data_IF_734949265557
#
_entry.id   IF_734949265557
#
_cell.length_a   1.000
_cell.length_b   1.000
_cell.length_c   1.000
_cell.angle_alpha   90.00
_cell.angle_beta   90.00
_cell.angle_gamma   90.00
#
_symmetry.space_group_name_H-M   'P 1'
#
loop_
_entity.id
_entity.type
_entity.pdbx_description
1 polymer ?
#
# COMPACT_ATOMS: atom_id res chain seq x y z
N UNK A 1 4.49 -9.60 7.48
CA UNK A 1 3.90 -10.83 8.09
C UNK A 1 3.38 -10.31 10.02
N UNK A 2 1.88 -9.93 9.94
CA UNK A 2 1.54 -9.42 11.23
C UNK A 2 1.56 -10.36 12.02
N UNK A 3 2.36 -10.87 13.05
CA UNK A 3 2.40 -12.33 14.09
C UNK A 3 3.05 -11.31 15.28
N UNK A 4 2.55 -11.56 16.48
CA UNK A 4 3.26 -11.90 17.84
C UNK A 4 4.15 -11.80 18.02
N UNK A 5 5.14 -12.85 17.58
CA UNK A 5 6.20 -13.70 17.78
C UNK A 5 7.50 -12.94 16.86
N UNK A 6 7.38 -12.11 16.15
CA UNK A 6 8.19 -11.80 14.97
C UNK A 6 9.22 -10.56 16.00
N UNK A 7 10.47 -11.01 15.89
CA UNK A 7 11.77 -9.93 15.93
C UNK A 7 11.63 -8.71 15.73
N UNK A 8 10.97 -8.37 14.60
CA UNK A 8 10.71 -7.09 13.71
C UNK A 8 9.72 -6.09 14.59
N UNK A 9 9.74 -5.53 15.23
CA UNK A 9 8.61 -4.19 15.80
C UNK A 9 7.65 -3.89 14.80
N UNK A 10 7.78 -3.94 13.44
CA UNK A 10 7.26 -3.09 12.07
C UNK A 10 6.24 -4.15 11.18
N UNK A 11 5.43 -3.85 10.84
CA UNK A 11 4.27 -4.33 9.99
C UNK A 11 4.61 -2.69 9.14
N UNK A 12 4.76 -3.14 7.38
CA UNK A 12 4.51 -2.04 6.61
C UNK A 12 3.36 -2.57 4.89
N UNK A 13 2.80 -1.45 5.05
CA UNK A 13 2.78 -1.86 3.64
C UNK A 13 2.61 -0.61 2.86
N UNK A 14 3.00 -0.91 1.38
CA UNK A 14 3.25 0.01 0.62
C UNK A 14 2.65 -0.43 -0.99
N UNK A 15 3.18 0.92 -1.77
CA UNK A 15 2.75 0.60 -3.32
C UNK A 15 3.15 1.88 -4.09
N UNK A 16 2.62 2.14 -4.87
CA UNK A 16 2.31 3.12 -5.94
C UNK A 16 0.94 3.33 -6.46
N UNK A 17 0.61 4.76 -6.75
CA UNK A 17 -0.20 5.28 -7.11
C UNK A 17 -0.08 5.81 -8.57
N UNK A 18 -1.49 5.60 -9.47
CA UNK A 18 -1.41 5.93 -10.76
C UNK A 18 -2.46 6.89 -10.78
N UNK A 19 -2.38 8.22 -11.26
CA UNK A 19 -3.70 8.76 -11.52
C UNK A 19 -4.50 8.77 -13.11
N UNK A 20 -3.28 7.87 -13.70
CA UNK A 20 -3.59 7.92 -15.62
C UNK A 20 -3.15 5.86 -15.52
N UNK A 21 -3.81 5.83 -16.43
CA UNK A 21 -3.12 3.74 -17.25
C UNK A 21 -2.03 4.92 -17.88
N UNK A 22 -1.87 5.89 -18.76
CA UNK A 22 -0.90 6.03 -19.86
C UNK A 22 0.41 6.04 -18.39
N UNK A 23 0.43 6.62 -17.47
CA UNK A 23 1.61 7.12 -16.40
C UNK A 23 2.15 5.27 -15.91
N UNK A 24 1.04 4.85 -15.67
CA UNK A 24 0.89 3.16 -14.65
C UNK A 24 1.39 2.20 -15.95
N UNK A 25 1.41 2.56 -16.89
CA UNK A 25 1.73 1.41 -18.09
C UNK A 25 3.04 1.96 -18.77
N UNK A 26 3.23 3.56 -18.47
CA UNK A 26 5.28 3.44 -18.37
C UNK A 26 5.27 3.42 -17.25
N UNK A 27 5.13 3.30 -15.91
CA UNK A 27 5.93 2.79 -14.90
C UNK A 27 6.35 1.25 -15.14
N UNK A 28 5.06 0.58 -15.21
CA UNK A 28 4.89 -1.09 -15.68
C UNK A 28 6.27 -1.52 -16.24
N UNK A 29 6.33 -0.46 -17.80
CA UNK A 29 7.43 -0.78 -18.49
C UNK A 29 8.82 -0.70 -17.95
N UNK A 30 9.07 0.41 -17.60
CA UNK A 30 10.20 0.92 -17.23
C UNK A 30 10.96 -0.52 -15.65
N UNK A 31 9.90 -0.83 -14.96
CA UNK A 31 10.42 -1.48 -14.15
C UNK A 31 10.23 -2.68 -14.69
N UNK A 32 9.45 -3.46 -15.41
CA UNK A 32 9.82 -4.56 -16.20
C UNK A 32 11.26 -4.68 -16.88
N UNK A 33 11.69 -3.92 -17.46
CA UNK A 33 12.65 -3.36 -18.42
C UNK A 33 14.26 -3.99 -17.48
N UNK A 34 13.87 -3.04 -16.37
CA UNK A 34 14.94 -3.30 -15.03
C UNK A 34 15.21 -4.20 -14.21
N UNK A 35 13.84 -4.99 -14.16
CA UNK A 35 13.59 -6.28 -13.35
C UNK A 35 14.28 -7.74 -14.68
N UNK A 36 14.13 -7.30 -15.76
CA UNK A 36 14.98 -8.26 -16.85
C UNK A 36 16.17 -7.97 -16.93
N UNK A 37 17.07 -6.80 -16.74
CA UNK A 37 18.05 -6.53 -16.76
C UNK A 37 19.10 -7.51 -15.69
N UNK A 38 18.45 -6.86 -14.57
CA UNK A 38 18.92 -7.33 -13.52
C UNK A 38 18.93 -9.02 -13.22
N UNK A 39 17.84 -10.05 -13.86
CA UNK A 39 17.86 -11.32 -13.71
C UNK A 39 18.91 -12.00 -15.14
N UNK A 40 18.89 -10.83 -15.82
CA UNK A 40 20.17 -11.53 -17.10
C UNK A 40 21.43 -11.46 -16.57
N UNK A 41 21.52 -10.58 -15.56
CA UNK A 41 22.94 -10.18 -15.62
C UNK A 41 23.33 -10.97 -14.24
N UNK A 42 22.31 -11.52 -13.08
CA UNK A 42 22.75 -11.86 -12.01
C UNK A 42 22.40 -13.88 -12.25
N UNK A 43 21.65 -13.76 -12.88
CA UNK A 43 21.19 -15.43 -13.05
C UNK A 43 19.91 -15.97 -12.10
N UNK A 44 18.92 -14.56 -11.45
CA UNK A 44 17.79 -14.88 -10.63
C UNK A 44 17.02 -15.35 -11.57
N UNK A 45 16.45 -16.77 -10.88
CA UNK A 45 15.02 -17.37 -11.84
C UNK A 45 13.86 -17.10 -11.02
N UNK A 46 12.93 -16.79 -12.34
CA UNK A 46 11.84 -16.60 -11.49
C UNK A 46 11.52 -14.75 -11.40
N UNK A 47 10.55 -14.77 -10.19
CA UNK A 47 10.35 -13.66 -9.70
C UNK A 47 11.14 -13.04 -8.48
N UNK A 48 11.26 -11.41 -8.76
CA UNK A 48 12.32 -10.96 -7.99
C UNK A 48 11.69 -10.69 -6.68
N UNK A 49 12.18 -11.26 -5.60
CA UNK A 49 11.50 -10.97 -4.19
C UNK A 49 12.59 -10.37 -3.23
N UNK A 50 12.16 -9.51 -2.74
CA UNK A 50 13.08 -8.35 -1.80
C UNK A 50 13.93 -9.07 -1.18
N UNK A 51 13.74 -9.98 0.12
CA UNK A 51 14.08 -10.66 0.73
C UNK A 51 15.89 -11.59 0.16
N UNK A 52 15.44 -11.45 -0.83
CA UNK A 52 16.89 -12.53 -2.04
C UNK A 52 17.76 -11.21 -2.79
N UNK A 53 17.37 -10.35 -2.42
CA UNK A 53 18.02 -8.55 -3.42
C UNK A 53 18.65 -8.30 -3.08
N UNK A 54 20.41 -8.08 -3.61
CA UNK A 54 21.23 -7.27 -2.82
C UNK A 54 20.54 -5.70 -3.11
N UNK A 55 21.15 -5.15 -1.84
CA UNK A 55 20.55 -3.80 -1.15
C UNK A 55 20.88 -2.57 -2.51
N UNK A 56 21.65 -2.98 -3.16
CA UNK A 56 21.92 -2.56 -4.54
C UNK A 56 20.60 -2.37 -5.56
N UNK A 57 20.64 -3.53 -5.72
CA UNK A 57 19.47 -3.90 -6.58
C UNK A 57 17.41 -3.58 -6.12
N UNK A 58 17.69 -3.46 -4.40
CA UNK A 58 16.50 -3.24 -4.30
C UNK A 58 16.16 -1.60 -4.49
N UNK A 59 17.46 -0.47 -3.84
CA UNK A 59 18.00 0.50 -4.24
C UNK A 59 17.34 1.36 -5.91
N UNK A 60 18.19 0.29 -6.52
CA UNK A 60 17.91 0.59 -8.16
C UNK A 60 16.37 0.12 -8.72
N UNK A 61 15.35 -0.88 -7.95
CA UNK A 61 14.11 -0.76 -8.39
C UNK A 61 12.92 0.24 -7.51
N UNK A 62 13.73 0.94 -6.70
CA UNK A 62 12.97 1.92 -6.06
C UNK A 62 13.06 3.00 -6.22
N UNK A 63 14.51 2.86 -7.38
CA UNK A 63 14.52 4.16 -7.82
C UNK A 63 14.13 4.84 -9.35
N UNK A 64 14.27 3.47 -10.04
CA UNK A 64 13.38 3.56 -11.23
C UNK A 64 11.68 4.23 -11.31
N UNK A 65 10.92 3.91 -10.06
CA UNK A 65 9.85 4.29 -10.33
C UNK A 65 9.69 5.84 -8.87
N UNK A 66 10.78 6.39 -8.84
CA UNK A 66 11.04 7.18 -7.67
C UNK A 66 10.21 8.51 -8.10
N UNK A 67 10.08 8.70 -9.23
CA UNK A 67 9.07 10.32 -10.15
C UNK A 67 7.75 9.63 -9.65
N UNK A 68 7.12 8.40 -9.56
CA UNK A 68 5.52 8.40 -9.87
C UNK A 68 5.02 8.31 -8.02
N UNK A 69 3.92 8.96 -7.68
CA UNK A 69 3.45 8.95 -6.32
C UNK A 69 3.46 7.61 -5.94
N UNK A 70 3.88 7.01 -4.42
CA UNK A 70 4.44 6.42 -3.91
C UNK A 70 3.55 6.56 -2.60
N UNK A 71 2.63 5.24 -1.92
CA UNK A 71 2.53 5.25 -0.57
C UNK A 71 3.08 4.49 0.49
N UNK A 72 2.92 4.50 1.74
CA UNK A 72 3.26 3.37 2.97
C UNK A 72 2.52 3.92 4.15
N UNK A 73 2.52 2.69 4.58
CA UNK A 73 2.11 2.90 6.34
C UNK A 73 3.02 1.74 7.21
N UNK A 74 3.21 2.34 7.67
CA UNK A 74 3.75 1.58 9.11
C UNK A 74 3.43 1.70 10.18
N UNK A 75 3.09 0.06 10.80
CA UNK A 75 3.17 -0.20 11.88
C UNK A 75 3.82 -0.70 12.87
N UNK A 76 4.19 0.01 14.46
CA UNK A 76 4.60 -0.29 15.33
C UNK A 76 3.66 -1.43 15.84
N UNK A 77 3.92 -2.91 15.77
CA UNK A 77 3.63 -3.95 16.47
C UNK A 77 3.84 -4.22 17.80
N UNK A 78 4.68 -3.72 18.56
CA UNK A 78 4.51 -3.09 20.16
C UNK A 78 3.69 -2.64 20.52
N UNK A 79 2.70 -1.71 19.82
CA UNK A 79 1.88 -0.86 20.50
C UNK A 79 0.75 -0.91 19.73
N UNK A 80 0.13 -2.55 19.16
CA UNK A 80 -0.75 -2.80 18.75
C UNK A 80 -1.47 -3.48 19.70
N UNK A 81 -2.44 -3.35 20.37
CA UNK A 81 -3.51 -4.13 20.94
C UNK A 81 -3.07 -5.49 21.21
N UNK A 82 -2.75 -6.18 22.04
CA UNK A 82 -2.56 -7.70 22.00
C UNK A 82 -3.97 -8.57 21.33
N UNK A 83 -5.02 -8.61 22.01
CA UNK A 83 -6.11 -8.79 21.82
C UNK A 83 -6.31 -8.89 20.19
N UNK A 84 -5.73 -7.98 19.30
CA UNK A 84 -5.63 -8.05 17.78
C UNK A 84 -4.57 -9.01 16.90
N UNK A 85 -3.87 -8.44 17.92
CA UNK A 85 -2.61 -9.87 17.31
C UNK A 85 -3.05 -11.15 17.36
N UNK A 86 -3.36 -11.68 18.83
CA UNK A 86 -3.89 -12.94 19.17
C UNK A 86 -4.86 -13.30 18.19
N UNK A 87 -5.75 -12.85 17.99
CA UNK A 87 -6.92 -13.42 16.99
C UNK A 87 -6.60 -13.22 15.03
N UNK A 88 -6.79 -14.41 14.54
CA UNK A 88 -6.95 -14.57 12.83
C UNK A 88 -7.91 -13.36 12.52
N UNK A 89 -8.77 -13.27 13.16
CA UNK A 89 -9.54 -12.52 12.55
C UNK A 89 -9.41 -10.74 12.90
N UNK A 90 -9.12 -10.29 13.57
CA UNK A 90 -8.54 -9.04 14.22
C UNK A 90 -7.57 -8.80 13.44
N UNK A 91 -6.75 -9.61 12.85
CA UNK A 91 -5.47 -9.16 12.43
C UNK A 91 -5.72 -8.67 10.79
N UNK A 92 -7.08 -9.71 10.13
CA UNK A 92 -6.77 -9.18 9.06
C UNK A 92 -8.25 -7.73 8.92
N UNK A 93 -9.26 -8.00 9.88
CA UNK A 93 -9.72 -6.65 10.04
C UNK A 93 -8.78 -5.58 10.70
N UNK A 94 -7.81 -5.74 10.81
CA UNK A 94 -6.54 -4.26 11.50
C UNK A 94 -6.32 -4.23 9.99
N UNK A 95 -6.07 -5.25 9.26
CA UNK A 95 -5.04 -5.25 7.69
C UNK A 95 -5.99 -4.30 7.01
N UNK A 96 -7.19 -4.64 6.94
CA UNK A 96 -8.43 -3.93 6.09
C UNK A 96 -8.34 -2.47 6.76
N UNK A 97 -8.36 -2.37 7.91
CA UNK A 97 -8.47 -0.53 8.51
C UNK A 97 -7.13 0.37 7.80
N UNK A 98 -5.82 -0.63 8.01
CA UNK A 98 -5.04 -0.15 7.95
C UNK A 98 -4.86 0.42 6.10
N UNK A 99 -5.35 -0.50 5.27
CA UNK A 99 -5.65 -0.07 3.41
C UNK A 99 -6.79 1.08 3.58
N UNK A 100 -7.73 0.55 4.25
CA UNK A 100 -8.44 1.70 4.14
C UNK A 100 -8.25 2.92 4.60
N UNK A 101 -7.28 3.46 5.85
CA UNK A 101 -7.22 4.51 6.30
C UNK A 101 -6.40 5.07 5.01
N UNK A 102 -4.91 4.33 4.53
CA UNK A 102 -4.18 4.68 3.55
C UNK A 102 -4.78 4.61 2.04
N UNK A 103 -5.44 4.77 2.05
CA UNK A 103 -6.33 4.65 0.86
C UNK A 103 -7.14 6.48 0.76
N UNK A 104 -8.05 6.39 2.24
CA UNK A 104 -8.28 7.56 2.31
C UNK A 104 -7.53 8.92 2.58
N UNK A 105 -6.54 8.71 3.27
CA UNK A 105 -5.63 9.63 3.77
C UNK A 105 -4.83 10.50 1.83
N UNK A 106 -4.89 8.99 1.37
CA UNK A 106 -3.87 9.00 -0.09
C UNK A 106 -4.67 9.88 -1.00
N UNK A 107 -5.90 9.99 -1.07
CA UNK A 107 -6.65 10.60 -1.93
C UNK A 107 -6.95 11.93 -1.68
N UNK A 108 -7.10 12.28 -0.16
CA UNK A 108 -7.01 13.48 0.67
C UNK A 108 -6.10 14.34 0.38
N UNK A 109 -4.57 13.61 -0.20
CA UNK A 109 -3.46 14.47 -0.26
C UNK A 109 -3.84 14.66 -1.52
N UNK A 110 -4.03 13.87 -2.79
CA UNK A 110 -4.01 14.45 -3.86
C UNK A 110 -4.98 15.29 -3.98
N UNK A 111 -6.22 15.47 -3.73
CA UNK A 111 -7.17 16.70 -3.75
C UNK A 111 -6.11 17.78 -2.85
N UNK A 112 -5.60 17.33 -1.86
CA UNK A 112 -5.06 19.06 -1.51
C UNK A 112 -3.64 19.68 -2.16
N UNK A 113 -3.15 19.00 -2.90
CA UNK A 113 -2.68 18.98 -4.01
C UNK A 113 -3.01 19.42 -5.30
N UNK A 114 -4.23 19.42 -5.48
CA UNK A 114 -5.10 20.09 -6.54
C UNK A 114 -4.56 18.93 -8.01
N UNK A 115 -4.39 17.43 -7.30
CA UNK A 115 -4.01 16.63 -8.42
C UNK A 115 -5.30 15.86 -8.79
N UNK A 116 -6.25 15.75 -8.03
CA UNK A 116 -7.52 15.41 -8.54
C UNK A 116 -8.75 16.38 -8.04
N UNK A 117 -9.78 16.59 -8.43
CA UNK A 117 -10.93 17.15 -7.57
C UNK A 117 -11.83 16.31 -7.00
N UNK A 118 -12.09 16.89 -5.94
CA UNK A 118 -13.32 16.00 -5.11
C UNK A 118 -14.76 15.78 -5.41
N UNK A 119 -14.86 16.83 -6.94
CA UNK A 119 -15.90 16.74 -7.83
C UNK A 119 -15.90 16.03 -8.76
N UNK A 120 -14.49 15.00 -9.37
CA UNK A 120 -14.75 14.82 -10.50
C UNK A 120 -15.29 13.33 -9.97
N UNK A 121 -15.37 12.42 -10.73
CA UNK A 121 -15.81 11.11 -11.15
C UNK A 121 -15.12 10.41 -11.40
N UNK A 122 -14.22 9.18 -10.64
CA UNK A 122 -13.59 8.74 -10.02
C UNK A 122 -13.54 6.87 -10.40
N UNK A 123 -12.79 6.42 -11.41
CA UNK A 123 -12.61 4.82 -10.91
C UNK A 123 -11.17 4.51 -10.12
N UNK A 124 -11.23 4.07 -9.04
CA UNK A 124 -10.54 3.77 -8.30
C UNK A 124 -10.25 2.13 -8.44
N UNK A 125 -9.28 1.61 -8.91
CA UNK A 125 -8.63 0.37 -8.81
C UNK A 125 -7.68 0.13 -7.93
N UNK A 126 -8.12 -0.88 -7.03
CA UNK A 126 -7.11 -1.10 -5.74
C UNK A 126 -6.77 -2.53 -5.95
N UNK A 127 -5.17 -2.95 -6.21
CA UNK A 127 -4.39 -3.94 -6.56
C UNK A 127 -3.69 -4.18 -5.38
N UNK A 128 -3.82 -5.37 -4.58
CA UNK A 128 -3.41 -6.07 -3.94
C UNK A 128 -2.68 -7.36 -3.70
N UNK A 129 -1.31 -7.86 -3.01
CA UNK A 129 -1.02 -8.96 -3.34
C UNK A 129 -1.49 -9.70 -2.69
N UNK A 130 -1.85 -10.84 -3.12
CA UNK A 130 -2.82 -11.74 -2.95
C UNK A 130 -2.58 -12.73 -1.50
N UNK A 131 -3.84 -12.13 -0.62
CA UNK A 131 -3.46 -13.00 0.75
C UNK A 131 -4.40 -13.07 1.14
N UNK A 132 -4.86 -13.75 2.15
CA UNK A 132 -5.89 -15.06 2.55
C UNK A 132 -6.58 -13.41 3.24
N UNK A 133 -8.13 -13.63 2.77
CA UNK A 133 -8.63 -12.16 3.26
C UNK A 133 -9.75 -13.07 4.56
N UNK A 134 -10.41 -12.26 5.17
CA UNK A 134 -11.32 -12.38 6.50
C UNK A 134 -12.68 -12.90 6.33
N UNK A 135 -12.78 -13.01 4.97
CA UNK A 135 -14.29 -12.69 4.14
C UNK A 135 -15.30 -14.49 4.85
N UNK A 136 -15.62 -13.18 5.77
CA UNK A 136 -16.84 -14.25 6.48
C UNK A 136 -18.35 -13.27 5.91
N UNK A 137 -18.28 -12.88 4.70
CA UNK A 137 -19.25 -12.07 4.15
C UNK A 137 -19.86 -11.18 4.98
N UNK A 138 -19.55 -10.68 6.16
CA UNK A 138 -19.90 -9.60 6.55
C UNK A 138 -19.37 -7.84 6.54
N UNK A 139 -18.18 -8.72 6.39
CA UNK A 139 -17.14 -6.88 5.96
C UNK A 139 -16.46 -7.24 4.86
N UNK A 140 -16.80 -6.06 3.77
CA UNK A 140 -16.50 -5.75 2.41
C UNK A 140 -15.35 -4.68 2.64
N UNK A 141 -14.39 -5.23 2.34
CA UNK A 141 -13.56 -4.16 2.09
C UNK A 141 -13.43 -2.50 1.20
N UNK A 142 -14.41 -2.88 -0.24
CA UNK A 142 -14.17 -2.35 -1.45
C UNK A 142 -15.42 -1.67 -0.80
N UNK A 143 -16.75 -1.77 -0.21
CA UNK A 143 -17.70 -1.11 0.35
C UNK A 143 -17.86 -0.44 1.53
N UNK A 144 -16.75 -0.88 2.38
CA UNK A 144 -16.18 0.07 3.78
C UNK A 144 -15.53 1.20 3.26
N UNK A 145 -14.51 1.02 1.97
CA UNK A 145 -13.51 2.06 1.47
C UNK A 145 -14.87 3.47 0.60
N UNK A 146 -15.60 2.60 -0.22
CA UNK A 146 -16.62 3.33 -0.93
C UNK A 146 -17.68 4.04 0.17
N UNK A 147 -17.97 3.71 1.50
CA UNK A 147 -19.11 4.32 2.57
C UNK A 147 -17.96 5.28 3.29
N UNK A 148 -17.03 5.16 3.23
CA UNK A 148 -16.25 6.31 3.76
C UNK A 148 -15.46 7.52 3.19
N UNK A 149 -15.51 6.97 1.80
CA UNK A 149 -14.76 8.53 0.77
C UNK A 149 -16.16 9.53 0.25
N UNK A 150 -17.35 8.41 -0.08
CA UNK A 150 -18.96 9.06 -0.15
C UNK A 150 -19.66 9.71 0.80
N UNK A 151 -19.38 9.04 2.15
CA UNK A 151 -20.17 9.59 3.54
C UNK A 151 -20.23 9.68 4.35
N UNK A 152 -18.67 9.29 4.33
CA UNK A 152 -17.86 9.88 6.09
C UNK A 152 -18.22 8.90 6.63
N UNK A 153 -17.50 8.84 8.14
CA UNK A 153 -17.93 8.19 8.85
C UNK A 153 -18.38 9.13 10.42
N UNK A 154 -19.45 8.58 11.21
CA UNK A 154 -20.12 9.10 12.32
C UNK A 154 -19.25 7.87 13.84
N UNK A 155 -18.30 8.44 14.29
CA UNK A 155 -17.78 7.31 15.35
C UNK A 155 -18.51 7.70 16.74
N UNK A 156 -19.57 7.01 16.82
CA UNK A 156 -20.26 7.63 18.14
C UNK A 156 -19.85 7.32 19.70
N UNK A 157 -19.10 6.00 19.58
CA UNK A 157 -17.93 6.14 20.96
C UNK A 157 -17.48 7.31 21.29
N UNK A 158 -16.92 8.06 20.16
CA UNK A 158 -16.04 9.39 20.91
C UNK A 158 -16.54 10.48 20.32
N UNK A 159 -18.03 10.72 19.77
CA UNK A 159 -18.45 11.87 19.69
C UNK A 159 -17.84 12.35 18.11
N UNK A 160 -17.24 11.86 17.18
CA UNK A 160 -16.43 12.41 16.18
C UNK A 160 -17.53 12.02 14.54
N UNK A 161 -17.64 13.26 14.08
CA UNK A 161 -18.01 13.05 12.79
C UNK A 161 -16.83 13.09 11.51
N UNK A 162 -16.35 12.33 10.93
CA UNK A 162 -15.37 12.40 9.69
C UNK A 162 -16.35 12.90 8.23
N UNK A 163 -16.50 14.19 7.95
CA UNK A 163 -17.34 13.96 6.62
C UNK A 163 -16.93 13.87 5.47
N UNK A 164 -17.62 13.58 4.55
CA UNK A 164 -16.90 12.59 2.72
C UNK A 164 -16.32 13.60 2.08
N UNK A 165 -15.35 12.79 1.64
CA UNK A 165 -13.96 13.64 0.98
C UNK A 165 -14.31 13.73 -0.86
N UNK A 166 -14.94 12.95 -1.27
CA UNK A 166 -15.14 12.87 -2.37
C UNK A 166 -16.88 13.07 -2.75
N UNK A 167 -17.29 14.34 -3.65
CA UNK A 167 -18.61 14.03 -4.40
C UNK A 167 -19.05 14.49 -5.28
N UNK A 168 -18.21 13.38 -6.22
CA UNK A 168 -18.28 13.17 -7.44
C UNK A 168 -18.90 11.21 -7.19
N UNK A 169 -19.23 10.63 -8.45
CA UNK A 169 -19.25 9.54 -8.21
C UNK A 169 -17.85 8.66 -8.44
N UNK A 170 -18.04 7.84 -7.79
CA UNK A 170 -17.23 6.90 -7.38
C UNK A 170 -17.13 4.97 -7.72
N UNK A 171 -16.61 4.97 -8.47
CA UNK A 171 -16.55 3.50 -8.85
C UNK A 171 -15.16 2.97 -8.63
N UNK A 172 -15.74 2.03 -7.18
CA UNK A 172 -14.33 1.42 -6.64
C UNK A 172 -14.02 -0.01 -7.11
N UNK A 173 -13.11 -0.82 -7.18
CA UNK A 173 -12.62 -2.18 -7.48
C UNK A 173 -11.92 -2.66 -6.80
N UNK A 174 -11.81 -3.77 -5.99
CA UNK A 174 -10.26 -4.59 -5.18
C UNK A 174 -9.97 -5.57 -6.27
N UNK A 175 -8.48 -5.49 -6.20
CA UNK A 175 -8.02 -7.04 -7.20
C UNK A 175 -7.04 -7.13 -6.70
N UNK A 176 -7.38 -8.70 -5.98
CA UNK A 176 -6.28 -9.43 -5.48
C UNK A 176 -5.24 -9.98 -6.68
N UNK A 177 -4.35 -9.96 -6.32
CA UNK A 177 -3.22 -9.94 -8.20
C UNK A 177 -2.27 -10.99 -7.25
N UNK A 178 -1.45 -11.83 -8.22
CA UNK A 178 -0.65 -12.82 -7.98
C UNK A 178 0.41 -11.66 -8.58
N UNK A 179 1.45 -11.91 -7.51
CA UNK A 179 2.94 -10.98 -7.98
C UNK A 179 3.67 -11.67 -8.65
N UNK A 180 3.72 -13.06 -9.15
CA UNK A 180 4.32 -13.67 -10.13
C UNK A 180 4.53 -12.76 -11.75
N UNK A 181 2.82 -12.67 -11.71
CA UNK A 181 2.51 -12.07 -13.07
C UNK A 181 2.63 -10.69 -13.08
N UNK A 182 2.49 -9.69 -12.28
CA UNK A 182 2.16 -8.30 -11.84
C UNK A 182 3.51 -7.57 -11.07
N UNK A 183 4.28 -6.81 -11.91
CA UNK A 183 5.41 -6.41 -12.09
C UNK A 183 5.23 -5.18 -11.20
N UNK A 184 3.86 -4.42 -11.11
CA UNK A 184 3.58 -3.07 -9.98
C UNK A 184 3.46 -3.50 -8.99
N UNK A 185 2.73 -5.18 -8.53
CA UNK A 185 2.87 -5.86 -7.05
C UNK A 185 4.52 -6.15 -6.76
N UNK A 186 4.97 -6.77 -7.90
CA UNK A 186 6.41 -6.56 -7.21
C UNK A 186 7.00 -5.55 -6.45
N UNK A 187 7.16 -4.52 -7.50
CA UNK A 187 7.94 -3.35 -7.14
C UNK A 187 6.74 -2.84 -6.04
N UNK A 188 5.71 -3.21 -5.02
CA UNK A 188 5.28 -2.69 -3.87
C UNK A 188 5.57 -3.64 -3.16
N UNK A 189 5.90 -4.88 -3.26
CA UNK A 189 6.89 -5.46 -2.27
C UNK A 189 8.59 -5.39 -1.93
N UNK A 190 8.93 -4.48 -3.38
CA UNK A 190 10.40 -4.14 -2.90
C UNK A 190 10.44 -3.09 -2.27
N UNK A 191 9.34 -1.80 -2.80
CA UNK A 191 9.55 -0.56 -1.84
C UNK A 191 8.94 -0.72 -0.01
N UNK A 192 8.05 -1.77 0.12
CA UNK A 192 7.19 -2.28 1.28
C UNK A 192 8.89 -2.99 2.24
N UNK A 193 9.42 -3.66 1.75
CA UNK A 193 10.92 -4.25 2.12
C UNK A 193 11.68 -2.70 2.90
N UNK A 194 12.13 -2.07 1.60
CA UNK A 194 13.05 -0.84 1.90
C UNK A 194 12.62 0.08 2.58
N UNK A 195 11.47 0.34 3.32
CA UNK A 195 10.74 0.86 3.95
C UNK A 195 10.88 0.42 5.29
N UNK A 196 10.30 -0.83 5.34
CA UNK A 196 10.70 -1.52 6.53
C UNK A 196 12.14 -1.34 7.25
N UNK A 197 13.36 -1.87 6.33
CA UNK A 197 14.53 -2.14 6.48
C UNK A 197 15.15 -0.21 6.90
N UNK A 198 14.09 0.94 6.36
CA UNK A 198 14.23 2.07 7.22
C UNK A 198 13.68 2.44 8.79
N UNK A 199 12.63 1.50 8.97
CA UNK A 199 11.77 1.89 10.03
C UNK A 199 12.79 0.82 11.20
N UNK A 200 13.69 0.25 11.01
CA UNK A 200 14.21 -0.74 12.23
C UNK A 200 15.88 -0.07 12.05
N UNK A 201 16.23 1.18 11.35
CA UNK A 201 17.44 1.42 11.50
C UNK A 201 18.56 1.06 10.26
N UNK A 202 18.18 0.11 9.46
CA UNK A 202 19.27 -0.69 8.66
C UNK A 202 19.67 0.55 7.47
N UNK A 203 18.71 1.69 7.08
CA UNK A 203 18.96 2.43 6.21
C UNK A 203 18.64 3.97 6.74
N UNK A 204 19.56 4.57 6.87
CA UNK A 204 19.87 6.18 7.29
C UNK A 204 18.60 7.13 6.85
N UNK A 205 18.35 6.83 5.63
CA UNK A 205 17.72 7.68 4.84
C UNK A 205 16.74 7.07 3.78
N UNK A 206 15.15 7.28 4.21
CA UNK A 206 14.26 6.58 2.96
C UNK A 206 13.32 8.16 2.68
N UNK A 207 13.83 8.17 1.35
CA UNK A 207 13.50 9.95 0.49
C UNK A 207 13.20 9.49 -0.88
N UNK A 208 11.62 9.58 -1.03
CA UNK A 208 11.17 9.46 -2.25
C UNK A 208 10.37 10.77 -2.45
N UNK A 209 10.80 11.65 -3.76
CA UNK A 209 9.87 12.90 -3.95
C UNK A 209 8.54 13.04 -3.70
N UNK A 210 8.19 11.74 -3.80
CA UNK A 210 6.54 11.76 -4.59
C UNK A 210 5.81 10.92 -3.45
N UNK A 211 6.09 10.77 -1.84
CA UNK A 211 6.19 9.73 -1.25
C UNK A 211 4.81 9.98 0.48
N UNK A 212 3.37 9.76 0.35
CA UNK A 212 2.80 9.80 1.35
C UNK A 212 3.37 8.54 2.08
N UNK A 213 3.43 8.98 3.70
CA UNK A 213 3.67 8.16 4.74
C UNK A 213 2.51 8.16 5.68
N UNK A 214 2.03 7.30 6.03
CA UNK A 214 1.77 7.16 7.61
C UNK A 214 2.24 6.36 8.40
N UNK A 215 1.79 6.47 9.59
CA UNK A 215 2.18 5.65 10.59
C UNK A 215 1.43 5.27 11.59
N UNK A 216 1.42 4.26 11.98
CA UNK A 216 0.40 3.76 12.92
C UNK A 216 1.34 3.30 14.37
N UNK A 217 0.45 3.43 15.79
CA UNK A 217 1.15 3.08 16.88
C UNK A 217 1.12 1.52 16.68
#
# INVERSE_FOLDING_TARGET
>A
VLHKNEKSGFFVYAGYVFVSNNTKDKAKRQYKKLCNDIKDVNGYPGELKACFLKKKHKRALVNVLSMYESISCSVDISRVYPHILSEKLSRFRYKDYIIKRLVKDKINDLINRNIISAHDDIELIINIDEQHTATNGWYDLENSIKEELLHGISNFDYGRTYPPILHGNLTLKIKYCDSKNNYLIQASDIIANYIWHSCIGDIKTFCLPKHFRLQFP
#
